data_IF_164996317144
#
_entry.id   IF_164996317144
#
_cell.length_a   1.000
_cell.length_b   1.000
_cell.length_c   1.000
_cell.angle_alpha   90.00
_cell.angle_beta   90.00
_cell.angle_gamma   90.00
#
_symmetry.space_group_name_H-M   'P 1'
#
loop_
_entity.id
_entity.type
_entity.pdbx_description
1 polymer ?
#
# COMPACT_ATOMS: atom_id res chain seq x y z
N UNK A 1 2.03 -9.82 -29.15
CA UNK A 1 2.73 -8.45 -28.75
C UNK A 1 3.60 -8.48 -28.03
N UNK A 2 4.56 -8.78 -28.31
CA UNK A 2 6.15 -9.39 -27.58
C UNK A 2 7.32 -8.52 -28.32
N UNK A 3 7.74 -8.06 -27.27
CA UNK A 3 9.14 -6.88 -27.28
C UNK A 3 9.14 -5.84 -27.13
N UNK A 4 9.13 -5.20 -25.82
CA UNK A 4 9.95 -4.19 -24.87
C UNK A 4 10.42 -4.75 -23.86
N UNK A 5 11.81 -4.72 -23.75
CA UNK A 5 13.09 -5.03 -22.89
C UNK A 5 14.05 -5.97 -23.68
N UNK A 6 14.43 -5.91 -24.24
CA UNK A 6 15.86 -6.62 -24.73
C UNK A 6 16.78 -6.02 -24.22
N UNK A 7 17.49 -6.50 -23.21
CA UNK A 7 18.86 -5.78 -22.62
C UNK A 7 19.28 -6.55 -21.42
N UNK A 8 18.56 -6.65 -20.51
CA UNK A 8 19.10 -7.57 -19.14
C UNK A 8 18.76 -8.66 -18.93
N UNK A 9 19.66 -9.67 -18.97
CA UNK A 9 20.15 -11.11 -18.62
C UNK A 9 19.80 -10.83 -16.62
N UNK A 10 18.60 -11.36 -16.19
CA UNK A 10 19.00 -11.44 -14.88
C UNK A 10 18.72 -10.33 -14.02
N UNK A 11 17.80 -9.50 -14.26
CA UNK A 11 17.15 -8.48 -13.33
C UNK A 11 15.45 -8.79 -12.92
N UNK A 12 15.24 -8.75 -13.62
CA UNK A 12 13.58 -9.08 -13.77
C UNK A 12 12.96 -10.05 -13.39
N UNK A 13 13.92 -11.15 -13.13
CA UNK A 13 12.97 -12.23 -12.41
C UNK A 13 12.80 -12.28 -10.95
N UNK A 14 13.32 -11.23 -10.69
CA UNK A 14 13.03 -11.21 -8.93
C UNK A 14 12.27 -9.85 -8.41
N UNK A 15 11.46 -9.08 -9.76
CA UNK A 15 10.79 -7.84 -10.01
C UNK A 15 9.12 -8.32 -9.70
N UNK A 16 8.51 -8.72 -8.95
CA UNK A 16 6.78 -8.54 -9.12
C UNK A 16 6.16 -7.38 -9.83
N UNK A 17 5.75 -8.19 -11.28
CA UNK A 17 5.12 -6.71 -12.15
C UNK A 17 3.68 -7.53 -11.75
N UNK A 18 2.45 -6.12 -11.82
CA UNK A 18 1.47 -6.56 -11.87
C UNK A 18 0.46 -5.12 -12.56
N UNK A 19 -0.83 -5.31 -12.47
CA UNK A 19 -1.35 -4.12 -12.97
C UNK A 19 -1.83 -2.99 -11.71
N UNK A 20 -1.47 -1.77 -12.63
CA UNK A 20 -1.74 -0.74 -10.95
C UNK A 20 -3.15 -0.56 -11.03
N UNK A 21 -3.83 -0.98 -11.83
CA UNK A 21 -5.45 -1.15 -11.91
C UNK A 21 -6.02 -1.71 -11.16
N UNK A 22 -5.27 -3.00 -10.63
CA UNK A 22 -6.24 -4.06 -9.48
C UNK A 22 -6.70 -3.62 -8.24
N UNK A 23 -7.41 -4.18 -7.55
CA UNK A 23 -8.19 -3.72 -6.35
C UNK A 23 -7.03 -4.07 -5.26
N UNK A 24 -6.62 -4.90 -5.62
CA UNK A 24 -5.29 -5.11 -4.47
C UNK A 24 -4.64 -3.86 -4.40
N UNK A 25 -3.99 -3.49 -5.29
CA UNK A 25 -2.50 -2.49 -5.45
C UNK A 25 -3.65 -1.04 -4.40
N UNK A 26 -5.03 -1.21 -4.78
CA UNK A 26 -5.59 0.40 -3.88
C UNK A 26 -5.65 -0.32 -2.40
N UNK A 27 -6.04 -1.92 -2.14
CA UNK A 27 -5.89 -2.27 -0.73
C UNK A 27 -4.86 -2.20 -0.08
N UNK A 28 -3.73 -2.23 -0.60
CA UNK A 28 -2.34 -2.33 -0.07
C UNK A 28 -1.63 -0.63 0.07
N UNK A 29 -2.10 0.40 -0.64
CA UNK A 29 -2.06 1.46 -0.88
C UNK A 29 -2.55 2.32 0.39
N UNK A 30 -3.99 1.48 0.90
CA UNK A 30 -5.04 2.47 1.76
C UNK A 30 -4.44 1.79 3.05
N UNK A 31 -3.80 0.38 3.48
CA UNK A 31 -3.32 -0.11 4.18
C UNK A 31 -1.72 0.89 4.70
N UNK A 32 -0.79 0.76 4.04
CA UNK A 32 0.16 1.65 3.72
C UNK A 32 0.42 2.93 3.98
N UNK A 33 -0.67 3.92 3.94
CA UNK A 33 -0.82 5.14 3.94
C UNK A 33 -1.64 5.60 5.16
N UNK A 34 -2.54 4.30 5.91
CA UNK A 34 -3.15 4.74 7.03
C UNK A 34 -2.24 4.51 8.55
N UNK A 35 -0.93 3.45 8.25
CA UNK A 35 -0.61 2.48 9.28
C UNK A 35 0.54 1.96 8.77
N UNK A 36 1.41 2.73 8.11
CA UNK A 36 2.27 2.43 7.01
C UNK A 36 3.86 3.36 7.10
N UNK A 37 4.52 3.01 6.13
CA UNK A 37 5.44 3.78 5.07
C UNK A 37 5.90 3.04 4.22
N UNK A 38 6.66 4.21 3.30
CA UNK A 38 7.48 3.59 2.09
C UNK A 38 8.28 4.13 2.05
N UNK A 39 9.92 4.09 1.49
CA UNK A 39 11.14 4.27 1.67
C UNK A 39 11.80 3.52 0.63
N UNK A 40 12.87 4.36 -0.12
CA UNK A 40 13.98 3.64 -1.09
C UNK A 40 15.23 2.87 -0.01
N UNK A 41 14.96 1.82 -0.53
CA UNK A 41 16.50 0.61 0.11
C UNK A 41 17.26 0.79 -0.56
N UNK A 42 18.58 1.50 0.57
CA UNK A 42 20.12 1.43 -0.44
C UNK A 42 20.64 0.39 0.65
N UNK A 43 21.44 -0.12 -0.30
CA UNK A 43 22.68 -1.22 0.45
C UNK A 43 24.14 -0.52 0.09
N UNK A 44 25.15 -0.72 0.58
CA UNK A 44 25.86 -0.35 0.16
C UNK A 44 26.15 1.28 -0.55
N UNK A 45 25.73 1.92 -0.11
CA UNK A 45 25.12 2.95 -1.06
C UNK A 45 24.58 3.29 -2.26
N UNK A 46 24.33 1.78 -2.92
CA UNK A 46 23.21 1.84 -3.74
C UNK A 46 22.27 1.74 -3.90
N UNK A 47 21.46 2.29 -4.33
CA UNK A 47 19.85 2.06 -4.72
C UNK A 47 19.37 0.36 -5.07
N UNK A 48 19.17 -0.02 -3.79
CA UNK A 48 18.20 -1.33 -4.00
C UNK A 48 17.17 -1.87 -4.28
N UNK A 49 16.16 -1.08 -4.59
CA UNK A 49 14.96 -1.21 -4.62
C UNK A 49 14.02 -0.12 -3.86
N UNK A 50 12.36 -0.26 -3.43
CA UNK A 50 11.98 0.34 -2.24
C UNK A 50 11.11 -0.90 -1.49
N UNK A 51 11.02 -0.17 -0.23
CA UNK A 51 10.47 -0.96 0.61
C UNK A 51 8.99 -0.33 0.98
N UNK A 52 7.71 -1.41 1.10
CA UNK A 52 6.54 -0.74 2.06
C UNK A 52 7.00 -1.10 3.16
N UNK A 53 6.57 -0.36 4.14
CA UNK A 53 5.83 -1.05 5.64
C UNK A 53 4.56 -1.11 6.44
N UNK A 54 3.69 -2.29 6.65
CA UNK A 54 2.85 -1.87 6.87
C UNK A 54 2.93 -1.96 9.12
N UNK A 55 2.22 -1.52 9.74
CA UNK A 55 2.29 -1.80 10.90
C UNK A 55 0.99 -2.06 11.48
N UNK A 56 0.70 -3.17 12.41
CA UNK A 56 -1.02 -3.65 12.94
C UNK A 56 -0.61 -4.25 13.95
N UNK A 57 -1.45 -4.59 15.49
CA UNK A 57 -1.45 -5.76 16.18
C UNK A 57 -2.56 -6.12 15.85
N UNK A 58 -3.32 -6.43 15.18
CA UNK A 58 -4.62 -7.34 14.68
C UNK A 58 -4.23 -8.22 13.69
N UNK A 59 -3.99 -9.90 13.90
CA UNK A 59 -3.66 -10.90 12.89
C UNK A 59 -4.66 -10.82 12.01
N UNK A 60 -5.95 -10.41 12.02
CA UNK A 60 -6.77 -10.42 10.93
C UNK A 60 -6.59 -9.83 9.76
N UNK A 61 -6.09 -8.43 9.83
CA UNK A 61 -5.60 -7.46 9.10
C UNK A 61 -4.33 -7.57 8.70
N UNK A 62 -3.23 -8.03 9.53
CA UNK A 62 -1.98 -8.10 8.73
C UNK A 62 -2.04 -9.65 7.81
N UNK A 63 -3.28 -10.64 8.22
CA UNK A 63 -3.39 -11.83 6.82
C UNK A 63 -4.21 -10.59 5.66
N UNK A 64 -5.01 -10.27 5.94
CA UNK A 64 -5.21 -9.09 4.77
C UNK A 64 -4.24 -9.20 3.54
N UNK A 65 -3.32 -8.29 4.29
CA UNK A 65 -1.85 -7.55 3.79
C UNK A 65 -0.91 -8.58 3.40
N UNK A 66 -0.83 -9.47 3.42
CA UNK A 66 -0.30 -10.51 3.47
C UNK A 66 -0.81 -11.56 2.52
N UNK A 67 -1.99 -11.68 1.98
CA UNK A 67 -2.76 -12.21 0.96
C UNK A 67 -2.86 -11.43 -0.06
N UNK A 68 -3.11 -10.40 0.19
CA UNK A 68 -3.21 -9.27 -1.13
C UNK A 68 -1.78 -9.15 -1.90
N UNK A 69 -0.25 -8.89 -0.79
CA UNK A 69 0.73 -9.13 -1.45
C UNK A 69 0.78 -10.24 -2.26
N UNK A 70 0.57 -11.36 -1.59
CA UNK A 70 0.96 -12.82 -2.34
C UNK A 70 0.03 -12.83 -4.11
N UNK A 71 -1.06 -11.90 -4.13
CA UNK A 71 -1.52 -12.37 -5.51
C UNK A 71 -1.21 -11.45 -6.01
N UNK A 72 -0.07 -10.46 -5.75
CA UNK A 72 0.63 -9.27 -6.11
C UNK A 72 1.70 -10.24 -6.44
N UNK A 73 2.07 -11.47 -6.34
CA UNK A 73 3.22 -11.76 -6.30
C UNK A 73 4.46 -11.41 -5.38
N UNK A 74 4.40 -10.79 -4.59
CA UNK A 74 5.10 -10.04 -3.57
C UNK A 74 5.71 -10.73 -2.31
N UNK A 75 6.64 -10.68 -2.05
CA UNK A 75 7.30 -10.96 -1.40
C UNK A 75 7.01 -10.11 0.04
N UNK A 76 6.86 -10.95 0.81
CA UNK A 76 6.64 -9.97 2.65
C UNK A 76 6.83 -10.81 3.79
N UNK A 77 7.63 -9.67 4.45
CA UNK A 77 8.67 -10.42 5.26
C UNK A 77 7.91 -9.83 6.56
N UNK A 78 7.71 -10.70 7.47
CA UNK A 78 6.81 -10.26 8.71
C UNK A 78 8.25 -9.98 10.18
N UNK A 79 8.35 -9.26 10.98
CA UNK A 79 9.02 -8.72 12.04
C UNK A 79 8.43 -8.10 13.19
N UNK A 80 8.55 -8.66 14.15
CA UNK A 80 7.90 -7.85 15.48
C UNK A 80 8.65 -6.78 16.39
N UNK A 81 8.45 -5.62 16.15
CA UNK A 81 8.66 -4.02 16.81
C UNK A 81 8.36 -4.02 18.21
N UNK A 82 9.49 -3.83 18.76
CA UNK A 82 8.77 -3.84 20.49
C UNK A 82 8.78 -2.26 20.56
N UNK A 83 7.90 -1.51 20.69
CA UNK A 83 7.65 -0.07 20.83
C UNK A 83 8.52 0.60 22.09
N UNK A 84 8.84 1.71 22.26
CA UNK A 84 9.63 2.19 23.35
C UNK A 84 8.72 2.36 24.83
N UNK A 85 7.40 1.88 24.17
CA UNK A 85 6.28 2.13 25.21
C UNK A 85 5.58 0.53 25.55
N UNK A 86 6.76 -0.27 25.24
CA UNK A 86 6.36 -2.02 25.79
C UNK A 86 5.28 -2.68 24.70
N UNK A 87 4.76 -2.02 24.10
CA UNK A 87 3.19 -2.66 23.39
C UNK A 87 4.38 -3.04 21.88
N UNK A 88 4.09 -4.49 21.88
CA UNK A 88 4.27 -4.99 20.94
C UNK A 88 3.50 -4.90 19.55
N UNK A 89 4.08 -4.64 18.08
CA UNK A 89 3.67 -4.65 17.06
C UNK A 89 4.36 -5.12 16.11
N UNK A 90 3.31 -5.89 15.49
CA UNK A 90 3.66 -6.78 13.63
C UNK A 90 3.85 -5.44 12.82
N UNK A 91 5.19 -5.70 12.10
CA UNK A 91 5.63 -5.41 10.89
C UNK A 91 5.95 -6.20 9.66
N UNK A 92 4.66 -5.81 8.98
CA UNK A 92 5.07 -6.62 7.35
C UNK A 92 5.96 -5.16 6.45
N UNK A 93 6.73 -6.47 5.95
CA UNK A 93 7.28 -5.51 4.69
C UNK A 93 7.55 -6.28 3.66
N UNK A 94 7.36 -5.32 2.66
CA UNK A 94 6.67 -5.73 1.26
C UNK A 94 8.00 -4.78 0.41
N UNK A 95 8.63 -5.88 -0.54
CA UNK A 95 9.57 -5.17 -1.38
C UNK A 95 9.08 -4.57 -2.48
N UNK A 96 8.76 -3.54 -3.17
CA UNK A 96 8.45 -3.38 -4.54
C UNK A 96 8.52 -2.07 -5.40
N UNK A 97 9.16 -1.84 -5.97
CA UNK A 97 9.50 -0.53 -6.70
C UNK A 97 8.72 0.37 -7.30
N UNK A 98 7.59 -1.09 -7.74
CA UNK A 98 6.63 -0.74 -8.59
C UNK A 98 5.60 0.40 -7.75
N UNK A 99 4.95 -0.18 -6.57
CA UNK A 99 4.29 0.03 -5.97
C UNK A 99 5.01 1.36 -4.87
N UNK A 100 6.22 1.83 -5.03
CA UNK A 100 6.75 2.87 -4.55
C UNK A 100 6.64 4.31 -4.93
N UNK A 101 6.12 3.89 -6.62
CA UNK A 101 5.88 5.61 -7.64
C UNK A 101 4.21 5.73 -6.95
N UNK A 102 3.26 4.77 -7.19
CA UNK A 102 1.97 4.90 -6.74
C UNK A 102 2.05 5.49 -5.32
N UNK A 103 2.33 5.02 -4.57
CA UNK A 103 2.60 5.87 -3.07
C UNK A 103 2.68 7.21 -3.00
N UNK A 104 3.66 7.54 -3.26
CA UNK A 104 4.40 8.54 -3.62
C UNK A 104 3.98 9.71 -4.67
N UNK A 105 2.85 9.40 -4.95
CA UNK A 105 1.79 10.33 -5.90
C UNK A 105 0.48 9.93 -5.81
N UNK A 106 -0.23 8.81 -4.81
CA UNK A 106 -1.26 8.34 -4.69
C UNK A 106 -2.76 9.04 -4.62
N UNK A 107 -2.35 10.30 -4.56
CA UNK A 107 -3.31 11.81 -4.59
C UNK A 107 -3.55 11.96 -6.01
N UNK A 108 -3.01 11.91 -7.05
CA UNK A 108 -3.28 11.84 -8.29
C UNK A 108 -3.76 10.40 -9.04
N UNK A 109 -3.00 9.83 -8.33
CA UNK A 109 -3.48 8.08 -9.36
C UNK A 109 -4.59 7.72 -8.43
N UNK A 110 -5.38 7.67 -7.53
CA UNK A 110 -6.13 7.09 -7.12
C UNK A 110 -7.83 7.90 -7.50
N UNK A 111 -7.81 9.03 -7.75
CA UNK A 111 -8.69 9.27 -8.64
C UNK A 111 -9.09 9.46 -9.70
N UNK A 112 -7.93 8.36 -10.61
CA UNK A 112 -7.98 8.06 -12.08
C UNK A 112 -7.83 6.84 -12.17
N UNK A 113 -8.03 5.88 -11.16
CA UNK A 113 -8.03 4.64 -11.33
C UNK A 113 -9.77 3.94 -11.34
N UNK A 114 -10.07 3.04 -11.66
CA UNK A 114 -11.39 2.63 -11.78
C UNK A 114 -11.91 2.45 -10.31
N UNK A 115 -13.17 2.69 -10.51
CA UNK A 115 -14.58 2.44 -8.51
C UNK A 115 -13.86 1.53 -8.01
N UNK A 116 -13.96 0.29 -8.59
CA UNK A 116 -13.46 -1.01 -7.35
C UNK A 116 -12.02 -0.97 -6.52
N UNK A 117 -11.16 -0.13 -6.91
CA UNK A 117 -9.65 0.34 -7.36
C UNK A 117 -9.76 1.32 -5.70
N UNK A 118 -10.51 2.53 -6.50
CA UNK A 118 -11.02 3.63 -5.10
C UNK A 118 -11.40 2.89 -4.37
N UNK A 119 -12.46 2.12 -3.98
CA UNK A 119 -13.02 1.56 -3.17
C UNK A 119 -12.54 0.66 -2.32
N UNK A 120 -11.31 -0.26 -2.83
CA UNK A 120 -10.47 -0.97 -2.02
C UNK A 120 -9.27 0.23 -1.23
N UNK A 121 -8.92 0.80 -2.07
CA UNK A 121 -8.30 1.82 -1.04
C UNK A 121 -8.94 2.73 -0.10
N UNK A 122 -10.40 3.07 -0.29
CA UNK A 122 -10.56 3.39 1.09
C UNK A 122 -10.82 2.33 1.79
N UNK A 123 -11.00 1.19 1.90
CA UNK A 123 -11.15 -0.22 2.35
C UNK A 123 -10.25 -0.13 3.28
N UNK A 124 -8.82 0.01 2.72
CA UNK A 124 -7.66 -0.50 2.96
C UNK A 124 -7.29 0.80 3.87
N UNK A 125 -7.58 2.29 3.91
CA UNK A 125 -7.49 3.10 5.16
C UNK A 125 -8.78 2.83 5.95
N UNK A 126 -9.50 2.40 6.21
CA UNK A 126 -10.22 2.05 7.39
C UNK A 126 -10.30 0.79 8.29
N UNK A 127 -9.83 -0.29 7.24
CA UNK A 127 -9.18 -1.20 8.08
C UNK A 127 -7.82 -1.08 8.72
N UNK A 128 -6.68 -0.26 7.95
CA UNK A 128 -5.46 -0.04 8.92
C UNK A 128 -5.58 0.85 10.19
N UNK A 129 -6.59 1.73 9.46
CA UNK A 129 -6.57 2.81 11.21
C UNK A 129 -7.77 1.98 12.03
N UNK A 130 -8.38 0.65 12.01
CA UNK A 130 -9.64 -0.17 12.88
C UNK A 130 -10.85 0.87 12.58
N UNK A 131 -10.93 1.30 11.42
CA UNK A 131 -12.26 2.01 11.70
C UNK A 131 -13.59 1.30 11.59
N UNK A 132 -14.40 1.46 12.43
CA UNK A 132 -15.82 0.57 12.46
C UNK A 132 -16.43 1.85 12.66
N UNK A 133 -16.96 2.48 11.30
CA UNK A 133 -18.06 2.60 10.74
C UNK A 133 -18.60 4.25 11.52
N UNK A 134 -18.21 4.65 12.31
CA UNK A 134 -19.06 6.01 12.66
C UNK A 134 -17.92 7.20 13.70
N UNK A 135 -16.48 6.74 13.45
CA UNK A 135 -15.50 7.86 13.91
C UNK A 135 -15.04 8.75 12.74
N UNK A 136 -14.67 9.89 12.84
CA UNK A 136 -13.88 10.51 11.95
C UNK A 136 -12.52 10.18 11.67
N UNK A 137 -12.39 9.81 10.09
CA UNK A 137 -11.01 9.41 9.48
C UNK A 137 -9.84 11.05 10.21
N UNK A 138 -8.89 10.18 10.79
CA UNK A 138 -7.98 11.29 11.45
C UNK A 138 -6.29 11.31 10.76
N UNK A 139 -5.91 11.81 9.68
CA UNK A 139 -4.67 11.68 9.27
C UNK A 139 -3.99 12.40 9.41
N UNK A 140 -2.55 12.61 9.74
CA UNK A 140 -1.88 13.98 9.84
C UNK A 140 -1.17 14.03 8.36
N UNK A 141 -1.79 13.85 7.27
CA UNK A 141 -1.40 14.10 6.05
C UNK A 141 -2.28 15.13 5.24
N UNK A 142 -2.53 16.31 4.94
CA UNK A 142 -3.53 17.03 4.50
C UNK A 142 -3.84 15.91 2.86
N UNK A 143 -2.97 15.81 2.32
CA UNK A 143 -3.01 15.42 1.17
C UNK A 143 -3.82 14.09 1.27
N UNK A 144 -3.87 13.27 2.47
CA UNK A 144 -4.56 12.01 2.43
C UNK A 144 -6.27 12.08 2.70
N UNK A 145 -6.28 13.48 3.85
CA UNK A 145 -7.30 13.56 4.28
C UNK A 145 -8.04 14.28 2.93
N UNK A 146 -7.80 15.36 2.20
CA UNK A 146 -8.63 16.06 0.95
C UNK A 146 -8.98 14.47 -0.10
N UNK A 147 -7.94 13.73 -0.12
CA UNK A 147 -7.87 12.96 -1.45
C UNK A 147 -9.03 12.10 -0.62
N UNK A 148 -9.24 11.15 0.43
CA UNK A 148 -10.19 11.02 1.16
C UNK A 148 -11.38 11.28 1.00
N UNK A 149 -11.58 12.57 1.33
CA UNK A 149 -13.14 13.64 1.30
C UNK A 149 -13.27 13.54 -0.19
N UNK A 150 -12.74 13.65 -1.36
CA UNK A 150 -12.93 13.75 -2.73
C UNK A 150 -13.57 12.57 -3.41
N UNK A 151 -12.68 10.94 -2.80
CA UNK A 151 -13.61 10.32 -3.14
C UNK A 151 -14.59 9.87 -2.71
N UNK A 152 -15.17 9.73 -1.35
CA UNK A 152 -16.26 9.34 -0.55
C UNK A 152 -17.56 10.62 -1.08
N UNK A 153 -17.36 12.01 -1.55
CA UNK A 153 -18.11 12.87 -1.74
C UNK A 153 -18.36 12.09 -3.73
N UNK A 154 -17.38 11.39 -4.41
CA UNK A 154 -18.01 10.83 -5.57
C UNK A 154 -18.60 9.58 -5.41
N UNK A 155 -18.47 9.46 -4.40
CA UNK A 155 -19.05 7.57 -4.11
C UNK A 155 -20.33 7.74 -3.84
N UNK A 156 -20.63 9.22 -3.16
CA UNK A 156 -22.43 9.40 -2.75
C UNK A 156 -23.05 10.15 -3.65
N UNK A 157 -22.46 10.99 -4.32
CA UNK A 157 -22.60 12.25 -5.51
C UNK A 157 -23.38 11.25 -7.11
N UNK A 158 -23.34 10.21 -6.72
CA UNK A 158 -23.84 9.28 -7.69
C UNK A 158 -25.12 8.24 -7.58
N UNK A 159 -25.19 8.66 -6.39
CA UNK A 159 -26.50 7.76 -6.23
C UNK A 159 -27.51 8.62 -6.46
#
# INVERSE_FOLDING_TARGET
MRCWLRGLRTLLGRIAVFDVRQSEVGLIMGLVLSNGNEHQHHYNGRLRGAKLVFYNSDEGILEVFKGTCRKLGLAVCQRLDESESGQEKWRLEGYSTLLYLPLKRFDDLILRVPTNVQAAFLRGLMLGDKYMGSVPFYNTSPKLVRTTSILLKNAWGKA
#
